data_IF_888190098702
#
_entry.id   IF_888190098702
#
_cell.length_a   1.000
_cell.length_b   1.000
_cell.length_c   1.000
_cell.angle_alpha   90.00
_cell.angle_beta   90.00
_cell.angle_gamma   90.00
#
_symmetry.space_group_name_H-M   'P 1'
#
loop_
_entity.id
_entity.type
_entity.pdbx_description
1 polymer ?
#
# COMPACT_ATOMS: atom_id res chain seq x y z
N UNK A 1 12.98 15.30 2.17
CA UNK A 1 12.28 14.22 0.81
C UNK A 1 13.74 13.98 0.08
N UNK A 2 13.82 12.45 0.03
CA UNK A 2 14.64 11.99 -0.68
C UNK A 2 13.62 11.42 -1.93
N UNK A 3 14.28 11.46 -3.01
CA UNK A 3 13.86 11.18 -4.37
C UNK A 3 13.00 9.83 -4.57
N UNK A 4 13.24 8.63 -3.85
CA UNK A 4 12.87 7.70 -3.36
C UNK A 4 11.37 7.67 -2.64
N UNK A 5 11.23 8.93 -1.69
CA UNK A 5 10.14 9.41 -1.08
C UNK A 5 9.32 9.92 -1.86
N UNK A 6 9.46 11.05 -2.59
CA UNK A 6 8.72 11.44 -3.71
C UNK A 6 7.78 10.34 -4.97
N UNK A 7 8.82 9.48 -5.38
CA UNK A 7 7.82 8.33 -5.87
C UNK A 7 6.90 7.84 -5.25
N UNK A 8 7.14 8.26 -4.13
CA UNK A 8 5.71 7.29 -3.15
C UNK A 8 4.42 8.05 -3.28
N UNK A 9 4.36 8.94 -3.70
CA UNK A 9 3.19 9.76 -3.93
C UNK A 9 2.85 9.69 -4.80
N UNK A 10 3.33 8.71 -6.01
CA UNK A 10 2.16 8.27 -7.37
C UNK A 10 1.10 7.29 -6.63
N UNK A 11 1.48 7.12 -5.35
CA UNK A 11 0.74 5.64 -4.53
C UNK A 11 -0.67 6.35 -3.96
N UNK A 12 -0.90 7.69 -3.85
CA UNK A 12 -1.38 8.16 -2.66
C UNK A 12 -3.20 8.22 -3.06
N UNK A 13 -4.01 8.32 -2.84
CA UNK A 13 -5.39 7.74 -3.24
C UNK A 13 -5.96 8.72 -4.30
N UNK A 14 -6.29 8.88 -5.03
CA UNK A 14 -6.77 9.64 -6.22
C UNK A 14 -5.79 10.22 -6.60
N UNK A 15 -4.01 10.43 -6.65
CA UNK A 15 -3.25 11.09 -7.15
C UNK A 15 -3.29 10.51 -8.81
N UNK A 16 -3.33 11.52 -9.46
CA UNK A 16 -3.53 10.96 -11.32
C UNK A 16 -2.93 11.81 -12.31
N UNK A 17 -2.45 11.98 -13.10
CA UNK A 17 -2.31 13.33 -14.03
C UNK A 17 -3.60 13.11 -15.11
N UNK A 18 -4.30 11.94 -15.19
CA UNK A 18 -5.13 11.77 -16.27
C UNK A 18 -6.11 12.77 -16.55
N UNK A 19 -6.49 13.74 -17.61
CA UNK A 19 -7.69 14.78 -17.60
C UNK A 19 -8.63 14.08 -17.85
N UNK A 20 -9.09 12.83 -18.48
CA UNK A 20 -10.34 12.24 -18.80
C UNK A 20 -10.42 10.91 -17.94
N UNK A 21 -11.15 10.44 -17.48
CA UNK A 21 -11.90 9.41 -17.42
C UNK A 21 -12.07 8.20 -18.81
N UNK A 22 -11.17 7.23 -19.14
CA UNK A 22 -11.57 6.47 -20.33
C UNK A 22 -11.59 4.94 -19.72
N UNK A 23 -12.15 3.87 -20.65
CA UNK A 23 -12.81 2.67 -19.92
C UNK A 23 -11.86 1.81 -19.45
N UNK A 24 -10.17 2.32 -19.93
CA UNK A 24 -8.88 1.65 -19.07
C UNK A 24 -8.80 2.33 -18.11
N UNK A 25 -8.30 3.12 -18.24
CA UNK A 25 -7.96 4.54 -16.95
C UNK A 25 -9.21 5.40 -16.28
N UNK A 26 -9.13 5.39 -15.15
CA UNK A 26 -10.07 6.28 -13.85
C UNK A 26 -11.01 5.53 -13.46
N UNK A 27 -11.29 4.18 -13.84
CA UNK A 27 -12.49 3.53 -13.21
C UNK A 27 -12.04 3.28 -11.84
N UNK A 28 -10.95 4.00 -10.80
CA UNK A 28 -10.68 3.76 -9.58
C UNK A 28 -9.94 2.89 -9.29
N UNK A 29 -8.96 2.17 -10.41
CA UNK A 29 -7.62 1.39 -10.34
C UNK A 29 -6.54 2.26 -10.46
N UNK A 30 -6.00 2.54 -9.55
CA UNK A 30 -4.81 3.17 -9.84
C UNK A 30 -3.47 2.27 -8.59
N UNK A 31 -2.33 3.25 -8.27
CA UNK A 31 -1.13 2.69 -7.80
C UNK A 31 -1.37 2.63 -6.37
N UNK A 32 -2.54 3.27 -5.67
CA UNK A 32 -2.76 3.63 -4.46
C UNK A 32 -3.33 1.90 -4.11
N UNK A 33 -4.32 1.66 -5.30
CA UNK A 33 -4.95 0.25 -4.82
C UNK A 33 -3.98 -1.03 -5.25
N UNK A 34 -3.07 -1.09 -5.93
CA UNK A 34 -1.73 -1.86 -5.81
C UNK A 34 -0.96 -1.56 -4.70
N UNK A 35 -0.57 -0.42 -4.25
CA UNK A 35 -0.39 -0.32 -2.89
C UNK A 35 -0.27 -1.21 -1.79
N UNK A 36 -1.94 -0.98 -1.61
CA UNK A 36 -2.54 -1.10 -0.75
C UNK A 36 -2.92 -2.75 -0.94
N UNK A 37 -3.12 -3.70 -1.73
CA UNK A 37 -2.61 -5.09 -2.71
C UNK A 37 -1.56 -5.61 -1.67
N UNK A 38 -0.19 -4.80 -1.89
CA UNK A 38 0.82 -5.50 -1.70
C UNK A 38 1.15 -5.18 -0.54
N UNK A 39 0.44 -4.59 0.26
CA UNK A 39 0.91 -4.02 1.69
C UNK A 39 -0.02 -4.82 2.86
N UNK A 40 -1.42 -5.11 2.43
CA UNK A 40 -2.44 -6.65 2.65
C UNK A 40 -1.93 -7.78 2.98
N UNK A 41 -0.71 -8.11 2.09
CA UNK A 41 0.22 -9.41 2.20
C UNK A 41 1.52 -9.04 3.16
N UNK A 42 1.25 -8.06 3.57
CA UNK A 42 2.76 -7.74 4.61
C UNK A 42 3.68 -7.58 4.02
N UNK A 43 3.58 -7.23 2.32
CA UNK A 43 4.64 -6.51 1.76
C UNK A 43 4.97 -5.29 1.39
N UNK A 44 5.93 -4.97 0.69
CA UNK A 44 6.54 -3.68 0.36
C UNK A 44 6.70 -3.31 -0.80
N UNK A 45 6.07 -2.38 -1.42
CA UNK A 45 6.34 -1.53 -2.58
C UNK A 45 7.67 -0.54 -2.46
N UNK A 46 8.02 -0.76 -3.96
CA UNK A 46 9.88 0.25 -3.72
C UNK A 46 9.17 0.85 -5.13
N UNK A 47 9.88 2.09 -5.40
CA UNK A 47 9.92 2.89 -6.87
C UNK A 47 11.13 3.20 -6.94
N UNK A 48 11.87 3.13 -8.50
CA UNK A 48 13.16 3.45 -8.63
C UNK A 48 12.60 3.86 -10.14
N UNK A 49 12.70 5.49 -9.96
CA UNK A 49 12.59 5.50 -11.76
C UNK A 49 13.89 7.36 -11.70
N UNK A 50 14.05 6.78 -12.88
CA UNK A 50 15.22 7.98 -13.74
C UNK A 50 15.01 8.06 -14.88
N UNK A 51 15.02 9.54 -15.28
CA UNK A 51 14.36 9.96 -16.45
C UNK A 51 14.88 9.67 -17.47
N UNK A 52 14.78 9.07 -18.99
CA UNK A 52 15.44 8.52 -19.84
C UNK A 52 16.07 7.16 -19.85
N UNK A 53 15.71 6.63 -18.34
CA UNK A 53 16.34 4.94 -18.29
C UNK A 53 15.30 4.11 -17.85
N UNK A 54 14.20 4.91 -17.94
CA UNK A 54 12.95 3.96 -17.06
C UNK A 54 12.41 3.90 -16.01
N UNK A 55 11.42 3.71 -15.51
CA UNK A 55 11.04 2.83 -14.31
C UNK A 55 11.14 1.35 -13.80
N UNK A 56 11.30 1.06 -12.83
CA UNK A 56 11.35 -0.77 -11.70
C UNK A 56 10.68 0.22 -10.70
N UNK A 57 9.35 -1.20 -10.42
CA UNK A 57 8.67 -1.58 -9.51
C UNK A 57 9.04 -2.41 -8.71
N UNK A 58 10.12 -2.38 -7.85
CA UNK A 58 10.25 -3.63 -6.36
C UNK A 58 9.25 -3.75 -5.75
N UNK A 59 8.85 -5.19 -5.72
CA UNK A 59 8.01 -5.54 -4.30
C UNK A 59 8.66 -6.43 -4.08
N UNK A 60 8.54 -6.17 -2.86
CA UNK A 60 8.91 -7.82 -1.52
C UNK A 60 7.77 -8.32 -1.07
N UNK A 61 7.61 -9.47 -1.30
CA UNK A 61 6.78 -10.35 -0.29
C UNK A 61 7.44 -11.32 0.52
N UNK A 62 6.61 -11.76 1.57
CA UNK A 62 7.01 -12.53 2.92
C UNK A 62 6.48 -14.12 2.08
N UNK A 63 7.62 -14.93 2.59
CA UNK A 63 7.35 -16.29 1.66
C UNK A 63 6.06 -16.91 2.37
N UNK A 64 5.82 -16.65 3.54
CA UNK A 64 5.11 -17.05 4.58
C UNK A 64 3.85 -15.83 4.60
N UNK A 65 2.39 -15.95 4.66
CA UNK A 65 1.33 -15.00 4.93
C UNK A 65 1.59 -14.94 6.49
N UNK A 66 2.03 -13.70 6.76
CA UNK A 66 1.70 -13.07 8.53
C UNK A 66 1.15 -13.59 9.48
N UNK A 67 2.10 -13.80 10.81
CA UNK A 67 1.31 -14.03 11.99
C UNK A 67 0.39 -12.57 12.30
N UNK A 68 -0.62 -12.52 12.14
CA UNK A 68 -1.61 -11.39 12.75
C UNK A 68 -1.36 -11.44 13.85
N UNK A 69 -0.53 -10.34 14.51
CA UNK A 69 -0.31 -9.33 15.80
C UNK A 69 -1.79 -9.02 16.42
N UNK A 70 -2.38 -10.12 17.39
CA UNK A 70 -3.42 -9.48 18.09
C UNK A 70 -3.34 -8.70 19.57
N UNK A 71 -3.82 -7.74 19.45
CA UNK A 71 -4.06 -6.71 20.76
C UNK A 71 -5.26 -7.68 21.48
N UNK A 72 -4.99 -7.86 22.77
CA UNK A 72 -5.95 -8.46 23.68
C UNK A 72 -6.82 -7.57 24.16
N UNK A 73 -7.88 -7.16 24.56
CA UNK A 73 -8.39 -5.96 25.26
C UNK A 73 -9.23 -6.50 26.03
N UNK A 74 -10.04 -6.38 27.18
CA UNK A 74 -11.19 -6.71 27.95
C UNK A 74 -12.15 -5.70 28.17
N UNK A 75 -13.28 -5.67 27.36
CA UNK A 75 -14.77 -4.68 27.68
C UNK A 75 -15.54 -5.35 28.25
N UNK A 76 -16.27 -5.00 29.40
CA UNK A 76 -17.24 -5.50 30.29
C UNK A 76 -16.97 -7.09 30.59
N UNK A 77 -16.08 -7.26 31.23
CA UNK A 77 -15.66 -8.85 31.53
C UNK A 77 -15.30 -9.60 29.99
N UNK A 78 -15.60 -9.20 28.74
CA UNK A 78 -15.42 -10.35 27.53
C UNK A 78 -13.59 -9.87 26.76
N UNK A 79 -12.95 -10.89 26.83
CA UNK A 79 -11.72 -10.85 26.53
C UNK A 79 -12.06 -10.55 24.67
N UNK A 80 -11.49 -9.54 24.13
CA UNK A 80 -11.46 -8.76 22.35
C UNK A 80 -10.60 -9.21 22.06
N UNK A 81 -9.72 -9.39 20.64
CA UNK A 81 -9.29 -9.33 19.73
C UNK A 81 -8.84 -8.55 18.91
N UNK A 82 -7.97 -7.45 18.84
CA UNK A 82 -8.00 -6.26 17.70
C UNK A 82 -6.65 -6.23 16.97
N UNK A 83 -6.76 -6.43 15.87
CA UNK A 83 -5.41 -6.24 14.99
C UNK A 83 -4.59 -5.03 15.15
N UNK A 84 -3.52 -5.02 15.67
CA UNK A 84 -2.23 -4.08 16.04
C UNK A 84 -2.40 -2.95 14.78
N UNK A 85 -2.13 -3.70 13.66
CA UNK A 85 -2.11 -2.47 12.11
C UNK A 85 -3.66 -1.63 12.18
N UNK A 86 -4.87 -1.59 13.43
CA UNK A 86 -5.96 -0.77 13.34
C UNK A 86 -6.15 0.17 14.65
N UNK A 87 -4.53 -0.09 15.61
CA UNK A 87 -4.91 0.73 16.62
C UNK A 87 -4.09 1.96 16.37
N UNK A 88 -2.65 1.58 15.31
CA UNK A 88 -1.58 2.96 15.64
C UNK A 88 -2.13 3.04 14.10
#
# INVERSE_FOLDING_TARGET
LTERELFQWICYPGFSTASEITETSGRGVGMDVVKAAVESLGGMLEIYSKRGEGTRFLMKLPLSIAIIKILLVECDGRTMGIPVTRVL
#
